data_IF_598916329548
#
_entry.id   IF_598916329548
#
_cell.length_a   1.000
_cell.length_b   1.000
_cell.length_c   1.000
_cell.angle_alpha   90.00
_cell.angle_beta   90.00
_cell.angle_gamma   90.00
#
_symmetry.space_group_name_H-M   'P 1'
#
loop_
_entity.id
_entity.type
_entity.pdbx_description
1 polymer ?
#
# COMPACT_ATOMS: atom_id res chain seq x y z
N UNK A 1 8.62 10.07 -4.28
CA UNK A 1 9.20 9.15 -5.01
C UNK A 1 9.47 7.92 -4.76
N UNK A 2 9.17 6.60 -4.38
CA UNK A 2 10.21 5.16 -3.99
C UNK A 2 10.94 5.18 -5.20
N UNK A 3 11.91 4.44 -5.33
CA UNK A 3 12.81 3.42 -5.88
C UNK A 3 12.99 2.30 -5.50
N UNK A 4 13.02 1.61 -6.48
CA UNK A 4 14.06 0.33 -5.61
C UNK A 4 14.47 -0.47 -7.26
N UNK A 5 15.75 -1.02 -6.72
CA UNK A 5 17.02 -1.58 -7.73
C UNK A 5 16.96 -3.19 -7.62
N UNK A 6 16.68 -3.79 -8.73
CA UNK A 6 16.68 -5.28 -8.54
C UNK A 6 17.80 -5.98 -9.14
N UNK A 7 18.99 -6.13 -8.82
CA UNK A 7 20.03 -7.10 -9.20
C UNK A 7 19.62 -8.41 -9.29
N UNK A 8 20.33 -8.50 -10.47
CA UNK A 8 21.10 -10.22 -10.49
C UNK A 8 19.69 -11.00 -11.66
N UNK A 9 18.88 -9.73 -12.26
CA UNK A 9 17.58 -10.41 -12.95
C UNK A 9 18.10 -10.98 -13.98
N UNK A 10 17.66 -12.44 -14.63
CA UNK A 10 18.12 -13.62 -15.54
C UNK A 10 17.66 -12.41 -17.05
N UNK A 11 18.57 -13.03 -18.19
CA UNK A 11 18.11 -12.70 -19.21
C UNK A 11 16.94 -12.59 -19.52
N UNK A 12 16.39 -13.67 -19.20
CA UNK A 12 15.09 -14.71 -19.78
C UNK A 12 14.16 -13.90 -18.72
N UNK A 13 13.94 -13.76 -18.06
CA UNK A 13 13.09 -13.21 -17.26
C UNK A 13 13.04 -11.40 -17.54
N UNK A 14 14.07 -10.84 -17.64
CA UNK A 14 14.05 -9.26 -18.28
C UNK A 14 13.52 -9.23 -19.73
N UNK A 15 13.70 -10.45 -20.56
CA UNK A 15 13.05 -10.22 -22.02
C UNK A 15 11.87 -10.94 -21.82
N UNK A 16 11.33 -11.20 -20.92
CA UNK A 16 9.47 -11.95 -20.54
C UNK A 16 9.07 -10.58 -20.29
N UNK A 17 9.79 -9.89 -18.93
CA UNK A 17 8.54 -8.68 -18.83
C UNK A 17 8.82 -7.81 -19.79
N UNK A 18 9.71 -7.53 -20.91
CA UNK A 18 9.70 -6.55 -21.75
C UNK A 18 8.64 -6.86 -22.80
N UNK A 19 8.63 -8.38 -23.27
CA UNK A 19 7.35 -8.82 -23.98
C UNK A 19 5.81 -8.80 -22.99
N UNK A 20 5.99 -8.94 -22.25
CA UNK A 20 4.65 -8.41 -21.35
C UNK A 20 4.16 -7.04 -21.16
N UNK A 21 5.08 -6.28 -21.56
CA UNK A 21 5.10 -4.84 -21.42
C UNK A 21 4.08 -4.39 -22.25
N UNK A 22 5.09 -4.93 -23.42
CA UNK A 22 4.78 -4.56 -25.13
C UNK A 22 3.18 -4.91 -25.30
N UNK A 23 2.94 -6.13 -25.02
CA UNK A 23 1.57 -6.49 -24.75
C UNK A 23 0.58 -5.73 -24.42
N UNK A 24 1.00 -5.27 -23.28
CA UNK A 24 -0.16 -4.54 -22.35
C UNK A 24 0.27 -2.94 -22.78
N UNK A 25 0.57 -2.25 -23.57
CA UNK A 25 0.70 -1.30 -24.41
C UNK A 25 1.63 -0.54 -23.12
N UNK A 26 2.86 -0.61 -22.11
CA UNK A 26 2.83 0.06 -21.14
C UNK A 26 4.97 0.07 -20.87
N UNK A 27 5.37 0.93 -20.33
CA UNK A 27 6.77 0.67 -20.19
C UNK A 27 7.29 -0.57 -19.86
N UNK A 28 8.60 -0.84 -19.68
CA UNK A 28 8.72 -2.05 -18.60
C UNK A 28 8.63 -2.03 -17.34
N UNK A 29 9.39 -0.93 -16.84
CA UNK A 29 8.58 0.25 -15.59
C UNK A 29 7.42 -0.20 -15.22
N UNK A 30 6.37 0.60 -15.68
CA UNK A 30 5.18 0.50 -15.76
C UNK A 30 4.40 -0.80 -15.64
N UNK A 31 4.78 -2.04 -16.06
CA UNK A 31 4.51 -3.28 -15.79
C UNK A 31 4.93 -4.17 -14.71
N UNK A 32 6.04 -3.58 -14.35
CA UNK A 32 6.76 -4.32 -13.17
C UNK A 32 6.02 -3.72 -11.96
N UNK A 33 6.07 -2.39 -11.93
CA UNK A 33 5.32 -1.60 -11.22
C UNK A 33 3.97 -2.24 -10.87
N UNK A 34 2.96 -2.37 -11.72
CA UNK A 34 1.67 -2.76 -11.98
C UNK A 34 1.93 -4.50 -11.25
N UNK A 35 2.44 -5.27 -11.83
CA UNK A 35 2.96 -6.51 -10.98
C UNK A 35 2.85 -6.61 -9.39
N UNK A 36 4.10 -5.79 -9.07
CA UNK A 36 4.16 -5.33 -7.38
C UNK A 36 2.87 -5.41 -6.68
N UNK A 37 2.55 -4.30 -7.65
CA UNK A 37 0.69 -3.50 -7.27
C UNK A 37 0.11 -4.70 -6.81
N UNK A 38 -0.15 -5.24 -7.95
CA UNK A 38 -1.44 -6.51 -7.39
C UNK A 38 -1.01 -7.99 -6.74
N UNK A 39 0.55 -8.07 -6.92
CA UNK A 39 1.27 -8.91 -5.92
C UNK A 39 1.17 -8.56 -4.15
N UNK A 40 0.87 -7.10 -3.96
CA UNK A 40 0.90 -6.95 -2.71
C UNK A 40 -0.44 -6.39 -2.18
N UNK A 41 -1.47 -6.41 -3.10
CA UNK A 41 -2.97 -5.50 -3.13
C UNK A 41 -3.68 -7.00 -2.57
N UNK A 42 -3.68 -7.25 -0.99
CA UNK A 42 -4.44 -8.23 -0.27
C UNK A 42 -5.36 -7.87 -1.02
N UNK A 43 -6.89 -8.34 -1.59
CA UNK A 43 -8.14 -8.03 -1.60
C UNK A 43 -8.82 -8.72 -0.66
N UNK A 44 -8.10 -9.00 0.55
CA UNK A 44 -9.10 -9.00 2.00
C UNK A 44 -9.38 -8.24 2.97
N UNK A 45 -8.02 -7.45 2.44
CA UNK A 45 -7.90 -6.13 3.74
C UNK A 45 -7.93 -5.18 3.56
N UNK A 46 -9.12 -4.65 3.95
CA UNK A 46 -9.25 -3.29 3.55
C UNK A 46 -8.84 -2.40 4.24
N UNK A 47 -8.05 -1.19 3.63
CA UNK A 47 -7.69 -0.28 4.46
C UNK A 47 -8.12 0.52 5.60
N UNK A 48 -7.27 0.51 6.85
CA UNK A 48 -8.28 1.15 8.02
C UNK A 48 -9.30 1.85 7.53
N UNK A 49 -8.95 3.10 6.48
CA UNK A 49 -10.20 4.24 6.54
C UNK A 49 -11.58 2.96 6.18
N UNK A 50 -11.28 2.85 4.93
CA UNK A 50 -11.87 1.81 4.01
C UNK A 50 -13.38 0.78 5.64
N UNK A 51 -12.79 -0.01 6.44
CA UNK A 51 -12.66 -0.46 7.44
C UNK A 51 -13.97 0.15 8.04
N UNK A 52 -13.21 1.22 8.84
CA UNK A 52 -13.89 2.72 9.21
C UNK A 52 -14.92 2.99 8.72
N UNK A 53 -15.14 3.40 7.77
CA UNK A 53 -16.03 3.57 6.84
C UNK A 53 -16.89 2.77 6.61
N UNK A 54 -16.70 1.55 6.91
CA UNK A 54 -18.37 0.38 6.66
C UNK A 54 -18.51 0.27 8.04
N UNK A 55 -17.90 0.73 8.84
CA UNK A 55 -18.46 0.54 10.40
C UNK A 55 -19.13 1.77 11.11
N UNK A 56 -18.87 3.28 10.21
CA UNK A 56 -19.36 4.00 11.05
C UNK A 56 -20.35 5.11 9.78
N UNK A 57 -20.70 4.22 8.81
CA UNK A 57 -21.81 4.86 7.83
C UNK A 57 -23.18 5.12 8.39
N UNK A 58 -23.84 6.07 8.54
CA UNK A 58 -23.83 7.22 7.60
C UNK A 58 -22.65 8.35 8.35
N UNK A 59 -21.98 8.54 9.42
CA UNK A 59 -21.19 9.16 10.03
C UNK A 59 -21.94 8.96 11.54
N UNK A 60 -21.17 9.39 12.38
CA UNK A 60 -21.44 9.58 13.71
C UNK A 60 -20.81 11.19 14.20
N UNK A 61 -21.59 11.95 15.03
CA UNK A 61 -20.92 13.38 15.48
C UNK A 61 -20.29 12.64 16.70
N UNK A 62 -18.99 12.96 17.20
CA UNK A 62 -18.57 12.66 18.35
C UNK A 62 -17.84 13.75 19.32
N UNK A 63 -18.22 13.84 19.97
CA UNK A 63 -17.86 15.32 20.99
C UNK A 63 -16.70 14.53 21.61
N UNK A 64 -16.10 14.79 20.96
CA UNK A 64 -14.21 14.35 21.50
C UNK A 64 -13.87 15.54 22.37
N UNK A 65 -14.01 15.68 23.49
CA UNK A 65 -13.13 16.62 24.46
C UNK A 65 -11.39 15.62 24.65
N UNK A 66 -10.81 16.82 24.39
CA UNK A 66 -9.25 16.61 24.21
C UNK A 66 -8.79 16.84 25.87
N UNK A 67 -8.21 15.42 26.59
CA UNK A 67 -7.41 15.72 28.06
C UNK A 67 -6.57 16.95 27.88
N UNK A 68 -6.20 18.13 28.62
CA UNK A 68 -5.24 18.78 28.60
C UNK A 68 -4.27 18.79 30.04
N UNK A 69 -4.65 17.62 30.80
CA UNK A 69 -3.86 17.04 31.99
C UNK A 69 -2.48 17.22 30.99
N UNK A 70 -1.23 17.36 31.95
CA UNK A 70 -0.13 17.05 31.64
C UNK A 70 0.18 15.58 31.31
N UNK A 71 0.93 15.05 30.58
CA UNK A 71 1.38 13.45 30.16
C UNK A 71 1.71 13.23 31.57
N UNK A 72 1.18 12.27 31.95
CA UNK A 72 1.94 10.98 33.18
C UNK A 72 3.48 10.25 32.25
N UNK A 73 4.32 10.30 33.11
CA UNK A 73 5.59 9.28 33.06
C UNK A 73 5.16 8.11 32.66
N UNK A 74 5.42 7.45 31.46
CA UNK A 74 5.57 6.02 30.99
C UNK A 74 6.70 4.55 32.37
N UNK A 75 5.52 4.49 32.89
CA UNK A 75 6.42 3.45 33.84
C UNK A 75 6.55 2.12 33.13
N UNK A 76 7.85 1.76 32.60
CA UNK A 76 8.12 0.36 32.14
C UNK A 76 8.43 -0.47 32.97
N UNK A 77 7.88 -1.84 33.52
CA UNK A 77 8.49 -2.85 34.27
C UNK A 77 9.52 -4.05 32.98
#
# INVERSE_FOLDING_TARGET
MAAMIVRKISDATHRALRMRAAQKGRSVEAEVRAILDEAVRSADRPGIGTALMKMFRPGVDLEVRRNRAPAEPAEFK
#
